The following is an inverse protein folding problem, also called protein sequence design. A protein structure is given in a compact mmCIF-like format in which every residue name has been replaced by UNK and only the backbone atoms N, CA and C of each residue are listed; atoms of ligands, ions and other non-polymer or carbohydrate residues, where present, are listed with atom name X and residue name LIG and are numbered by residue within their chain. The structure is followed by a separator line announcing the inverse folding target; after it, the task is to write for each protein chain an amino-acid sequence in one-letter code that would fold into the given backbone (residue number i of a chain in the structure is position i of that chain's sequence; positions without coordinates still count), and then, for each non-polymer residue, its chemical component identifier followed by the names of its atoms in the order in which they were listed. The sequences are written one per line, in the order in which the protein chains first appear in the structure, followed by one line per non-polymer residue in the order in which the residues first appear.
data_IF_245083214731
#
_entry.id   IF_245083214731
#
_cell.length_a   1.000
_cell.length_b   1.000
_cell.length_c   1.000
_cell.angle_alpha   90.00
_cell.angle_beta   90.00
_cell.angle_gamma   90.00
#
_symmetry.space_group_name_H-M   'P 1'
#
loop_
_entity.id
_entity.type
_entity.pdbx_description
1 polymer ?
#
# COMPACT_ATOMS: atom_id res chain seq x y z
N UNK A 1 3.79 -36.57 0.57
CA UNK A 1 4.22 -35.59 -0.64
C UNK A 1 5.79 -35.67 -0.59
N UNK A 2 5.75 -36.08 -2.15
CA UNK A 2 7.26 -36.43 -2.49
C UNK A 2 7.91 -34.92 -2.44
N UNK A 3 9.28 -35.52 -2.48
CA UNK A 3 10.27 -34.01 -2.80
C UNK A 3 9.98 -32.98 -4.40
N UNK A 4 9.62 -33.65 -4.98
CA UNK A 4 9.34 -32.98 -6.29
C UNK A 4 7.65 -32.10 -6.52
N UNK A 5 7.06 -32.82 -5.19
CA UNK A 5 5.54 -32.15 -5.25
C UNK A 5 5.87 -30.79 -3.99
N UNK A 6 6.51 -30.95 -3.49
CA UNK A 6 7.32 -30.03 -2.22
C UNK A 6 7.77 -28.69 -3.40
N UNK A 7 8.72 -29.13 -3.97
CA UNK A 7 9.31 -28.20 -4.61
C UNK A 7 8.42 -27.27 -5.79
N UNK A 8 7.27 -27.74 -6.70
CA UNK A 8 7.04 -27.74 -7.28
C UNK A 8 5.95 -26.70 -6.72
N UNK A 9 5.48 -27.08 -5.26
CA UNK A 9 4.66 -26.01 -4.35
C UNK A 9 5.23 -25.22 -3.75
N UNK A 10 6.31 -25.21 -3.77
CA UNK A 10 7.34 -24.12 -3.09
C UNK A 10 7.56 -23.07 -4.48
N UNK A 11 7.85 -23.65 -5.23
CA UNK A 11 8.22 -22.23 -6.66
C UNK A 11 6.64 -21.49 -6.76
N UNK A 12 5.66 -22.69 -6.69
CA UNK A 12 4.53 -21.91 -7.32
C UNK A 12 3.93 -20.84 -6.09
N UNK A 13 4.26 -21.22 -4.71
CA UNK A 13 4.24 -20.12 -3.55
C UNK A 13 5.07 -18.72 -3.64
N UNK A 14 6.48 -19.07 -4.09
CA UNK A 14 7.48 -18.24 -4.40
C UNK A 14 7.05 -17.04 -5.87
N UNK A 15 6.53 -17.47 -6.67
CA UNK A 15 5.54 -16.71 -7.50
C UNK A 15 4.47 -16.34 -7.54
N UNK A 16 3.62 -16.86 -6.53
CA UNK A 16 2.65 -15.87 -6.28
C UNK A 16 2.86 -14.87 -5.00
N UNK A 17 3.73 -14.83 -4.36
CA UNK A 17 4.39 -14.28 -3.17
C UNK A 17 5.06 -12.93 -4.33
N UNK A 18 5.65 -13.18 -4.93
CA UNK A 18 6.10 -12.16 -6.25
C UNK A 18 5.29 -11.33 -6.38
N UNK A 19 4.16 -12.15 -7.25
CA UNK A 19 3.70 -11.12 -7.72
C UNK A 19 2.46 -10.22 -7.03
N UNK A 20 2.22 -10.52 -5.57
CA UNK A 20 1.58 -9.91 -4.55
C UNK A 20 2.22 -8.78 -4.33
N UNK A 21 3.54 -9.33 -4.15
CA UNK A 21 5.00 -7.98 -3.88
C UNK A 21 4.88 -6.65 -5.58
N UNK A 22 5.20 -7.29 -6.05
CA UNK A 22 4.91 -6.36 -7.21
C UNK A 22 3.53 -5.47 -7.21
N UNK A 23 2.29 -6.23 -7.11
CA UNK A 23 0.99 -5.33 -7.47
C UNK A 23 0.68 -4.28 -5.96
N UNK A 24 1.78 -4.82 -4.79
CA UNK A 24 1.31 -3.68 -3.93
C UNK A 24 2.17 -2.53 -4.03
N UNK A 25 3.42 -2.63 -4.83
CA UNK A 25 4.12 -1.71 -4.45
C UNK A 25 3.93 -1.01 -6.08
N UNK A 26 2.71 -1.19 -7.31
CA UNK A 26 2.37 -0.56 -7.45
C UNK A 26 0.90 0.53 -7.18
N UNK A 27 0.08 -0.48 -6.09
CA UNK A 27 -0.62 0.54 -5.07
C UNK A 27 -0.03 1.42 -4.25
N UNK A 28 1.21 1.11 -3.61
CA UNK A 28 1.71 1.97 -2.99
C UNK A 28 2.36 3.45 -3.96
N UNK A 29 2.31 3.69 -5.20
CA UNK A 29 2.09 5.14 -6.09
C UNK A 29 0.98 5.96 -5.73
N UNK A 30 -0.08 5.42 -5.42
CA UNK A 30 -1.61 5.75 -5.32
C UNK A 30 -2.25 6.65 -6.98
N UNK A 31 -2.31 7.27 -7.19
CA UNK A 31 -2.44 8.04 -8.28
C UNK A 31 -1.51 8.30 -9.38
N UNK A 32 -0.50 7.43 -9.20
CA UNK A 32 0.60 7.59 -10.03
C UNK A 32 1.83 8.51 -9.61
N UNK A 33 2.37 8.49 -10.81
CA UNK A 33 3.61 9.05 -10.49
C UNK A 33 3.22 10.94 -10.91
N UNK A 34 2.47 10.89 -11.81
CA UNK A 34 1.91 12.13 -12.17
C UNK A 34 1.19 12.97 -11.17
N UNK A 35 0.64 12.32 -10.57
CA UNK A 35 -0.58 12.74 -9.35
C UNK A 35 0.27 13.00 -8.18
N UNK A 36 1.45 12.21 -8.14
CA UNK A 36 2.04 12.50 -6.91
C UNK A 36 2.79 14.04 -7.28
N UNK A 37 3.44 14.11 -8.47
CA UNK A 37 3.96 15.53 -8.75
C UNK A 37 3.27 16.49 -8.65
N UNK A 38 2.34 16.33 -9.14
CA UNK A 38 1.38 17.64 -9.04
C UNK A 38 1.02 18.09 -7.54
N UNK A 39 0.50 16.86 -6.71
CA UNK A 39 0.69 17.25 -5.16
C UNK A 39 2.06 17.92 -4.77
N UNK A 40 3.36 17.27 -4.97
CA UNK A 40 4.29 18.15 -4.86
C UNK A 40 4.37 19.53 -5.32
N UNK A 41 3.94 20.00 -6.83
CA UNK A 41 4.30 21.52 -7.17
C UNK A 41 3.23 22.07 -6.50
N UNK A 42 1.65 21.82 -5.84
CA UNK A 42 1.17 21.89 -4.69
C UNK A 42 1.82 22.59 -3.11
N UNK A 43 2.96 21.98 -3.41
CA UNK A 43 3.44 21.86 -1.77
C UNK A 43 2.83 21.05 -0.47
N UNK A 44 2.04 20.05 -1.30
CA UNK A 44 1.43 19.20 -0.27
C UNK A 44 1.74 17.65 -0.66
N UNK A 45 1.82 16.60 0.89
CA UNK A 45 2.55 15.58 0.53
C UNK A 45 1.78 14.51 0.45
N UNK A 46 1.77 13.37 -0.24
CA UNK A 46 1.29 12.61 -0.14
C UNK A 46 0.03 11.36 0.89
N UNK A 47 -0.36 10.63 1.05
CA UNK A 47 -0.92 10.48 1.96
C UNK A 47 -0.30 9.38 2.83
N UNK A 48 0.95 8.81 1.71
CA UNK A 48 1.74 7.94 2.37
C UNK A 48 2.75 8.74 3.45
N UNK A 49 3.60 9.93 2.69
CA UNK A 49 4.30 11.24 3.45
C UNK A 49 3.91 11.62 4.86
N UNK A 50 2.46 12.05 4.72
CA UNK A 50 1.54 12.63 5.91
C UNK A 50 1.80 11.22 7.24
N UNK A 51 1.30 10.07 6.33
CA UNK A 51 1.26 8.88 7.87
C UNK A 51 2.99 9.06 8.10
N UNK A 52 3.65 9.16 6.96
CA UNK A 52 4.70 8.70 8.02
C UNK A 52 5.55 10.25 8.83
N UNK A 53 5.00 11.20 8.61
CA UNK A 53 5.60 12.13 9.26
C UNK A 53 4.65 12.27 10.70
N UNK A 54 3.44 11.55 10.17
CA UNK A 54 2.32 11.92 11.64
C UNK A 54 3.04 10.74 12.94
N UNK A 55 3.26 9.62 12.36
CA UNK A 55 3.44 7.84 12.90
C UNK A 55 5.28 8.24 13.72
N UNK A 56 4.97 7.78 15.00
CA UNK A 56 6.37 7.92 15.94
C UNK A 56 7.65 6.64 14.79
N UNK A 57 8.52 7.36 14.94
CA UNK A 57 9.57 6.62 13.67
C UNK A 57 10.17 5.20 14.01
N UNK A 58 10.18 4.76 15.72
CA UNK A 58 10.54 3.82 16.05
C UNK A 58 9.30 2.72 16.14
N UNK A 59 8.49 2.55 15.69
CA UNK A 59 6.84 1.97 15.42
C UNK A 59 6.46 1.65 14.30
N UNK A 60 6.35 0.29 14.57
CA UNK A 60 5.54 -0.10 13.08
C UNK A 60 4.15 0.52 12.61
N UNK A 61 3.77 0.93 11.27
CA UNK A 61 2.68 1.29 10.87
C UNK A 61 2.11 0.07 10.20
N UNK A 62 0.92 -0.54 10.54
CA UNK A 62 -0.02 -1.93 9.90
C UNK A 62 -0.76 -1.05 8.90
N UNK A 63 -0.82 -1.31 7.47
CA UNK A 63 -2.01 -1.00 6.38
C UNK A 63 -3.13 -2.13 6.55
N UNK A 64 -3.93 -1.32 6.38
CA UNK A 64 -5.40 -2.01 5.98
C UNK A 64 -6.01 -1.97 5.31
N UNK A 65 -6.72 -2.71 4.16
CA UNK A 65 -6.76 -2.73 3.09
C UNK A 65 -6.18 -1.97 1.45
N UNK A 66 -5.11 -2.63 1.34
CA UNK A 66 -4.21 -2.13 0.61
C UNK A 66 -4.78 -2.39 -0.69
N UNK A 67 -5.61 -3.83 -0.66
CA UNK A 67 -5.30 -3.59 -2.09
C UNK A 67 -7.47 -3.68 -2.62
N UNK A 68 -7.84 -2.84 -1.38
CA UNK A 68 -9.19 -2.49 -1.61
C UNK A 68 -10.18 -1.60 -2.82
N UNK A 69 -10.01 -2.16 -3.74
CA UNK A 69 -10.81 -1.28 -5.11
C UNK A 69 -9.57 -2.00 -5.82
N UNK A 70 -8.78 -2.94 -5.44
CA UNK A 70 -7.85 -3.52 -6.79
C UNK A 70 -8.66 -4.53 -7.73
N UNK A 71 -8.42 -4.19 -9.40
CA UNK A 71 -9.08 -3.95 -10.40
C UNK A 71 -9.94 -3.62 -10.91
N UNK A 72 -10.75 -2.83 -9.69
CA UNK A 72 -11.91 -2.02 -9.89
C UNK A 72 -11.39 -0.81 -10.66
N UNK A 73 -12.28 -0.16 -11.20
CA UNK A 73 -12.54 1.39 -11.78
C UNK A 73 -11.62 1.24 -12.60
N UNK A 74 -10.96 0.79 -13.61
CA UNK A 74 -9.66 0.90 -14.13
C UNK A 74 -9.98 1.71 -15.55
N UNK A 75 -11.28 0.94 -16.19
CA UNK A 75 -11.76 2.43 -17.43
C UNK A 75 -11.61 3.39 -16.36
N UNK A 76 -11.62 4.03 -15.59
CA UNK A 76 -11.33 5.48 -14.73
C UNK A 76 -9.55 5.46 -14.01
N UNK A 77 -9.07 4.49 -14.68
CA UNK A 77 -7.83 4.64 -13.96
C UNK A 77 -7.56 3.98 -12.54
N UNK A 78 -8.36 3.04 -12.45
CA UNK A 78 -8.33 2.28 -11.20
C UNK A 78 -8.53 3.43 -10.17
N UNK A 79 -8.87 2.19 -8.54
CA UNK A 79 -8.83 2.89 -7.43
C UNK A 79 -7.60 2.11 -6.61
N UNK A 80 -6.44 2.77 -6.37
CA UNK A 80 -5.56 2.08 -5.67
C UNK A 80 -5.70 2.36 -4.00
N UNK A 81 -6.31 1.13 -3.19
CA UNK A 81 -6.51 1.45 -1.98
C UNK A 81 -7.87 1.83 -1.68
N UNK A 82 -8.97 2.00 -2.83
CA UNK A 82 -10.25 2.40 -2.35
C UNK A 82 -10.05 4.45 -2.29
N UNK A 83 -8.98 4.54 -2.81
CA UNK A 83 -8.88 5.91 -2.93
C UNK A 83 -8.30 6.51 -0.72
N UNK A 84 -8.20 6.08 -0.19
CA UNK A 84 -7.70 5.89 0.84
C UNK A 84 -6.14 4.78 1.93
N UNK A 85 -5.55 5.11 2.23
CA UNK A 85 -4.24 4.71 2.99
C UNK A 85 -5.17 4.78 4.80
N UNK A 86 -5.08 3.82 5.43
CA UNK A 86 -5.51 3.53 6.78
C UNK A 86 -4.96 2.60 7.23
N UNK A 87 -4.85 2.69 8.50
CA UNK A 87 -4.07 1.47 9.35
C UNK A 87 -4.01 1.88 10.86
N UNK A 88 -3.10 0.78 11.24
CA UNK A 88 -2.75 1.09 12.80
C UNK A 88 -1.52 1.82 12.72
N UNK A 89 -0.99 2.67 13.85
CA UNK A 89 0.20 2.93 14.18
C UNK A 89 0.50 3.77 15.00
N UNK A 90 1.41 4.10 15.56
CA UNK A 90 1.85 4.71 16.67
C UNK A 90 1.89 6.63 16.72
N UNK A 91 1.26 7.37 17.54
CA UNK A 91 1.51 8.56 17.61
C UNK A 91 1.99 9.48 18.95
N UNK A 92 2.53 9.62 19.40
CA UNK A 92 3.05 10.06 20.31
C UNK A 92 2.95 9.17 21.35
N UNK A 93 3.33 7.94 20.96
CA UNK A 93 3.65 6.38 22.37
C UNK A 93 2.04 6.04 22.15
N UNK A 94 0.84 6.87 21.82
CA UNK A 94 -0.22 5.78 21.45
C UNK A 94 -0.51 5.38 20.26
N UNK A 95 -1.35 3.84 20.39
CA UNK A 95 -1.78 3.26 19.49
C UNK A 95 -3.28 3.81 18.92
N UNK A 96 -3.01 4.74 17.88
CA UNK A 96 -3.83 5.11 16.60
C UNK A 96 -4.57 4.71 15.33
N UNK A 97 -5.64 4.43 15.46
CA UNK A 97 -6.17 4.34 13.88
C UNK A 97 -5.68 5.44 13.25
N UNK A 98 -5.22 5.64 11.75
CA UNK A 98 -5.29 6.12 10.86
C UNK A 98 -5.77 6.51 9.31
N UNK A 99 -6.35 6.92 9.20
CA UNK A 99 -7.02 7.43 7.92
C UNK A 99 -6.53 8.63 7.00
N UNK A 100 -5.85 8.28 5.73
CA UNK A 100 -5.49 9.60 5.14
C UNK A 100 -6.48 9.21 3.47
N UNK A 101 -6.61 10.31 3.02
CA UNK A 101 -7.29 10.42 1.45
C UNK A 101 -6.35 10.44 0.26
N UNK A 102 -5.88 9.48 -0.45
CA UNK A 102 -5.22 9.81 -1.09
C UNK A 102 -5.96 10.11 -2.61
N UNK A 103 -4.92 10.87 -3.49
CA UNK A 103 -5.40 10.73 -4.83
C UNK A 103 -4.91 10.25 -5.97
#
# INVERSE_FOLDING_TARGET
MTDMEFNKNEDAMKMAWSRVRREKEKIYEGGGKKAIEKQKEKNKLTARERIKYLCDADKPFIEIGTFAGYEMYEEYGGCPSGGTVSGVGYVSGRQCVIVANDQ
#
